data_IF_512531889010
#
_entry.id   IF_512531889010
#
_cell.length_a   1.000
_cell.length_b   1.000
_cell.length_c   1.000
_cell.angle_alpha   90.00
_cell.angle_beta   90.00
_cell.angle_gamma   90.00
#
_symmetry.space_group_name_H-M   'P 1'
#
loop_
_entity.id
_entity.type
_entity.pdbx_description
1 polymer ?
#
# COMPACT_ATOMS: atom_id res chain seq x y z
N UNK A 1 -4.61 6.69 -4.35
CA UNK A 1 -4.46 7.68 -5.50
C UNK A 1 -2.77 7.30 -5.92
N UNK A 2 -1.62 7.98 -4.85
CA UNK A 2 -0.46 7.73 -5.76
C UNK A 2 -0.13 6.25 -5.77
N UNK A 3 -0.25 5.50 -5.33
CA UNK A 3 0.12 3.91 -5.72
C UNK A 3 -0.48 3.35 -7.20
N UNK A 4 -1.94 4.00 -7.43
CA UNK A 4 -1.98 3.53 -8.80
C UNK A 4 -1.72 5.18 -9.85
N UNK A 5 -1.21 5.78 -9.53
CA UNK A 5 -0.70 7.16 -10.62
C UNK A 5 0.74 5.94 -10.68
N UNK A 6 1.76 5.74 -9.83
CA UNK A 6 2.62 5.44 -9.47
C UNK A 6 2.72 3.88 -10.24
N UNK A 7 1.97 2.77 -9.88
CA UNK A 7 1.92 1.55 -10.76
C UNK A 7 1.58 1.70 -12.72
N UNK A 8 0.31 3.00 -12.79
CA UNK A 8 0.06 3.23 -14.21
C UNK A 8 1.32 3.87 -14.94
N UNK A 9 1.94 4.85 -14.67
CA UNK A 9 3.60 5.04 -14.72
C UNK A 9 4.36 4.08 -14.91
N UNK A 10 4.42 3.22 -14.22
CA UNK A 10 5.88 1.95 -14.29
C UNK A 10 5.34 1.29 -15.47
N UNK A 11 4.03 0.83 -15.69
CA UNK A 11 3.19 0.50 -16.88
C UNK A 11 3.76 0.76 -18.46
N UNK A 12 3.29 1.61 -17.76
CA UNK A 12 3.41 2.81 -19.60
C UNK A 12 5.04 2.81 -19.66
N UNK A 13 6.05 2.57 -18.42
CA UNK A 13 7.45 2.36 -18.59
C UNK A 13 8.02 0.87 -18.85
N UNK A 14 7.26 -0.23 -19.19
CA UNK A 14 8.04 -1.16 -19.65
C UNK A 14 7.47 -2.44 -18.83
N UNK A 15 7.01 -1.95 -17.55
CA UNK A 15 7.42 -2.92 -16.79
C UNK A 15 5.94 -3.64 -16.44
N UNK A 16 5.74 -4.90 -16.16
CA UNK A 16 4.55 -5.64 -15.59
C UNK A 16 4.03 -5.06 -13.98
N UNK A 17 3.50 -4.83 -13.81
CA UNK A 17 2.75 -4.10 -12.49
C UNK A 17 1.60 -4.63 -11.33
N UNK A 18 1.53 -5.08 -10.09
CA UNK A 18 0.53 -4.76 -9.66
C UNK A 18 0.13 -3.94 -8.63
N UNK A 19 -0.25 -3.17 -8.78
CA UNK A 19 -1.30 -2.44 -7.09
C UNK A 19 -2.47 -3.06 -6.77
N UNK A 20 -1.65 -3.15 -5.57
CA UNK A 20 -2.81 -3.56 -4.26
C UNK A 20 -2.72 -2.85 -3.04
N UNK A 21 -3.91 -2.11 -3.26
CA UNK A 21 -4.13 -1.15 -1.72
C UNK A 21 -4.81 -1.79 -0.78
N UNK A 22 -4.86 -1.73 0.26
CA UNK A 22 -4.82 -2.58 1.48
C UNK A 22 -5.57 -1.67 2.39
N UNK A 23 -7.27 -2.07 2.48
CA UNK A 23 -7.77 -1.57 3.35
C UNK A 23 -7.96 -2.07 4.94
N UNK A 24 -7.95 -1.22 6.44
CA UNK A 24 -7.94 -1.80 6.98
C UNK A 24 -9.31 -2.11 7.77
N UNK A 25 -9.68 -2.82 8.76
CA UNK A 25 -10.87 -3.23 9.52
C UNK A 25 -11.34 -1.91 9.10
N UNK A 26 -12.75 -1.09 8.16
CA UNK A 26 -13.19 -0.23 7.84
C UNK A 26 -13.83 1.05 9.24
N UNK A 27 -12.84 1.24 10.18
CA UNK A 27 -12.63 2.28 11.22
C UNK A 27 -12.53 3.53 10.79
N UNK A 28 -12.89 4.48 10.96
CA UNK A 28 -12.45 5.85 10.57
C UNK A 28 -11.48 5.87 11.26
N UNK A 29 -10.31 6.66 10.48
CA UNK A 29 -8.97 6.60 11.37
C UNK A 29 -8.00 5.60 11.61
N UNK A 30 -8.31 4.40 10.75
CA UNK A 30 -7.25 3.63 10.68
C UNK A 30 -6.16 3.96 9.60
N UNK A 31 -5.10 3.56 9.63
CA UNK A 31 -4.13 3.91 8.52
C UNK A 31 -4.39 2.94 6.97
N UNK A 32 -4.07 3.33 6.30
CA UNK A 32 -4.73 3.04 4.93
C UNK A 32 -3.37 3.14 4.39
N UNK A 33 -2.88 1.66 3.77
CA UNK A 33 -1.60 1.91 2.67
C UNK A 33 -2.00 1.16 1.44
N UNK A 34 -1.13 1.07 0.29
CA UNK A 34 -1.03 0.47 -0.64
C UNK A 34 0.22 0.11 -1.15
N UNK A 35 0.19 -0.70 -1.31
CA UNK A 35 1.35 -2.18 -2.32
C UNK A 35 1.90 -1.92 -3.62
N UNK A 36 2.54 -1.51 -4.36
CA UNK A 36 3.18 -1.25 -5.83
C UNK A 36 4.04 -2.45 -5.91
N UNK A 37 4.18 -3.31 -7.05
CA UNK A 37 5.24 -4.55 -7.17
C UNK A 37 5.15 -4.36 -8.73
N UNK A 38 6.80 -3.82 -8.82
CA UNK A 38 6.82 -3.80 -10.73
C UNK A 38 8.43 -4.62 -11.15
N UNK A 39 8.01 -5.33 -12.09
CA UNK A 39 9.23 -6.38 -12.49
C UNK A 39 9.15 -6.08 -14.27
N UNK A 40 10.51 -5.64 -14.64
CA UNK A 40 11.13 -5.88 -15.88
C UNK A 40 10.21 -6.99 -16.56
N UNK A 41 9.60 -6.58 -18.16
CA UNK A 41 9.35 -8.01 -18.66
C UNK A 41 10.44 -8.46 -18.91
N UNK A 42 10.50 -9.83 -18.25
CA UNK A 42 11.19 -10.83 -18.67
C UNK A 42 11.07 -11.72 -20.17
N UNK A 43 11.41 -12.29 -20.73
CA UNK A 43 11.20 -12.55 -22.40
C UNK A 43 10.56 -13.46 -22.85
N UNK A 44 10.02 -14.16 -21.49
CA UNK A 44 8.72 -14.86 -21.16
C UNK A 44 7.84 -14.43 -20.29
N UNK A 45 6.88 -13.57 -20.36
CA UNK A 45 5.60 -13.48 -19.63
C UNK A 45 5.85 -13.58 -18.24
N UNK A 46 6.87 -12.33 -17.60
CA UNK A 46 6.64 -12.12 -16.62
C UNK A 46 5.78 -11.86 -15.28
N UNK A 47 5.45 -13.12 -15.04
CA UNK A 47 3.96 -12.82 -13.50
C UNK A 47 4.36 -12.66 -12.40
N UNK A 48 3.78 -11.16 -12.20
CA UNK A 48 3.85 -11.17 -10.34
C UNK A 48 2.94 -12.01 -9.71
N UNK A 49 3.56 -13.17 -9.19
CA UNK A 49 2.72 -14.32 -8.22
C UNK A 49 2.52 -13.02 -6.55
N UNK A 50 2.89 -13.27 -5.99
CA UNK A 50 3.01 -12.88 -5.10
C UNK A 50 1.70 -11.27 -4.66
N UNK A 51 1.52 -11.59 -3.41
CA UNK A 51 -0.08 -11.27 -3.35
C UNK A 51 0.03 -10.33 -2.14
N UNK A 52 1.43 -11.15 -1.29
CA UNK A 52 1.03 -10.79 0.64
C UNK A 52 1.26 -9.58 0.59
N UNK A 53 2.07 -8.75 1.72
CA UNK A 53 2.12 -7.82 2.61
C UNK A 53 3.71 -8.02 1.93
N UNK A 54 4.26 -6.76 1.62
CA UNK A 54 5.91 -6.52 1.13
C UNK A 54 6.51 -6.21 2.54
N UNK A 55 7.41 -7.37 2.13
CA UNK A 55 7.89 -7.54 3.80
C UNK A 55 9.72 -6.87 3.75
N UNK A 56 10.07 -6.67 2.21
CA UNK A 56 11.57 -6.05 2.48
C UNK A 56 10.78 -5.01 0.72
N UNK A 57 10.50 -3.65 1.14
CA UNK A 57 10.40 -2.93 0.35
C UNK A 57 11.54 -1.96 0.02
N UNK A 58 11.56 -1.72 -1.42
CA UNK A 58 13.04 -1.02 -1.90
C UNK A 58 12.51 0.87 -1.41
N UNK A 59 11.28 1.15 -1.52
CA UNK A 59 10.93 2.21 -1.45
C UNK A 59 9.20 2.53 -0.39
N UNK A 60 9.84 2.95 0.45
CA UNK A 60 8.33 3.28 1.46
C UNK A 60 8.43 5.36 1.25
N UNK A 61 6.95 5.34 0.77
CA UNK A 61 6.55 6.73 0.56
C UNK A 61 5.45 6.99 1.99
N UNK A 62 5.65 8.18 2.68
CA UNK A 62 5.29 8.31 4.06
C UNK A 62 4.36 9.86 3.72
N UNK A 63 2.97 9.91 3.43
CA UNK A 63 1.94 10.79 2.88
C UNK A 63 1.80 11.85 4.49
N UNK A 64 1.60 11.25 5.43
CA UNK A 64 1.59 11.74 6.38
C UNK A 64 2.37 11.43 7.86
N UNK A 65 3.01 12.04 7.99
CA UNK A 65 4.61 11.63 8.98
C UNK A 65 3.61 11.66 10.57
N UNK A 66 2.29 11.79 10.76
CA UNK A 66 2.00 11.20 11.87
C UNK A 66 2.19 9.89 12.03
N UNK A 67 1.93 8.80 10.92
CA UNK A 67 1.61 7.70 10.62
C UNK A 67 3.09 6.84 11.34
N UNK A 68 4.22 7.34 11.64
CA UNK A 68 5.58 7.48 12.03
C UNK A 68 5.35 6.82 13.52
N UNK A 69 4.24 7.82 14.19
CA UNK A 69 4.24 7.52 16.02
C UNK A 69 3.38 6.15 15.67
N UNK A 70 2.41 5.69 14.82
CA UNK A 70 1.48 4.79 15.21
C UNK A 70 1.95 2.79 14.82
N UNK A 71 2.47 2.67 15.81
CA UNK A 71 3.36 1.31 15.33
C UNK A 71 1.92 0.40 14.76
N UNK A 72 0.62 0.36 14.69
CA UNK A 72 -0.26 -0.60 14.46
C UNK A 72 -0.07 -0.37 12.71
N UNK A 73 0.36 1.14 12.09
CA UNK A 73 0.48 1.72 10.88
C UNK A 73 1.50 0.80 10.12
N UNK A 74 2.39 0.65 10.87
CA UNK A 74 3.68 -0.60 10.18
C UNK A 74 4.31 0.00 9.10
N UNK A 75 4.40 1.29 9.26
CA UNK A 75 4.98 2.02 8.23
C UNK A 75 6.88 1.47 8.20
N UNK A 76 7.19 1.17 9.13
CA UNK A 76 9.13 1.18 9.24
C UNK A 76 9.00 -0.46 8.85
N UNK A 77 8.28 -1.48 8.54
CA UNK A 77 8.35 -3.01 9.00
C UNK A 77 8.75 -3.61 7.60
N UNK A 78 10.21 -4.41 7.71
CA UNK A 78 10.71 -4.63 6.99
C UNK A 78 11.79 -3.65 5.86
N UNK A 79 11.91 -2.72 6.64
CA UNK A 79 12.89 -1.30 6.02
C UNK A 79 14.54 -2.18 6.35
N UNK A 80 14.95 -1.56 5.60
CA UNK A 80 17.03 -2.80 5.83
C UNK A 80 17.25 -1.23 5.31
N UNK A 81 18.70 -1.35 5.40
CA UNK A 81 19.71 0.04 4.82
C UNK A 81 19.84 0.03 3.23
N UNK A 82 18.83 -1.12 2.73
CA UNK A 82 18.42 -0.27 1.27
C UNK A 82 17.64 0.25 0.49
N UNK A 83 16.84 0.20 1.61
CA UNK A 83 15.43 1.03 1.72
C UNK A 83 15.21 2.31 1.17
N UNK A 84 14.83 2.89 0.56
CA UNK A 84 14.81 4.57 0.93
C UNK A 84 13.41 4.92 0.98
N UNK A 85 13.29 5.48 2.47
CA UNK A 85 12.01 6.12 3.20
C UNK A 85 11.86 7.67 2.45
N UNK A 86 10.82 8.04 1.90
CA UNK A 86 10.35 9.12 1.81
C UNK A 86 8.92 9.79 2.67
N UNK A 87 9.37 10.69 3.20
CA UNK A 87 8.27 11.49 4.01
C UNK A 87 7.98 12.47 3.73
N UNK A 88 6.57 12.33 3.93
CA UNK A 88 5.99 14.38 3.54
C UNK A 88 5.95 14.67 4.83
N UNK A 89 6.70 15.66 5.48
CA UNK A 89 7.02 16.14 6.76
C UNK A 89 7.63 17.73 6.35
N UNK A 90 7.29 18.54 7.32
CA UNK A 90 7.85 20.04 7.49
C UNK A 90 9.20 19.67 8.41
N UNK A 91 8.98 18.75 9.67
CA UNK A 91 10.28 18.27 10.49
C UNK A 91 11.76 18.04 9.27
N UNK A 92 12.64 18.20 9.58
CA UNK A 92 13.80 17.86 9.18
C UNK A 92 14.57 16.50 9.28
N UNK A 93 15.04 15.91 7.86
CA UNK A 93 15.51 14.54 7.73
C UNK A 93 16.81 14.19 9.46
N UNK A 94 17.16 15.10 9.79
CA UNK A 94 17.49 15.07 10.69
C UNK A 94 17.08 14.51 12.37
N UNK A 95 15.99 15.46 12.20
CA UNK A 95 14.97 15.29 13.01
C UNK A 95 14.48 13.95 13.01
N UNK A 96 13.87 13.22 12.24
CA UNK A 96 13.60 11.87 11.82
C UNK A 96 14.26 10.95 12.40
N UNK A 97 15.69 10.97 11.66
CA UNK A 97 16.56 10.04 11.62
C UNK A 97 16.98 10.27 13.06
N UNK A 98 17.13 11.15 13.78
CA UNK A 98 17.12 11.03 15.52
C UNK A 98 16.00 10.22 16.59
N UNK A 99 14.83 10.66 16.01
CA UNK A 99 13.83 10.22 16.60
C UNK A 99 13.73 8.58 16.03
N UNK A 100 13.97 8.04 14.70
CA UNK A 100 13.29 6.20 14.42
C UNK A 100 14.68 5.67 14.19
N UNK A 101 15.90 6.02 14.70
CA UNK A 101 17.44 5.25 14.23
C UNK A 101 16.98 4.40 12.95
N UNK A 102 16.96 5.13 12.37
CA UNK A 102 17.36 3.70 10.80
C UNK A 102 18.04 4.22 10.23
N UNK A 103 18.41 3.01 9.37
CA UNK A 103 19.19 2.65 9.01
C UNK A 103 19.45 2.93 7.24
N UNK A 104 18.23 3.29 7.61
CA UNK A 104 17.17 3.10 6.01
C UNK A 104 18.17 4.34 5.51
N UNK A 105 17.89 4.82 3.91
CA UNK A 105 17.85 6.28 3.48
C UNK A 105 17.02 7.33 3.78
N UNK A 106 16.95 8.30 4.48
CA UNK A 106 15.70 9.24 4.59
C UNK A 106 15.57 10.35 4.31
N UNK A 107 14.63 10.54 3.05
CA UNK A 107 14.45 11.67 2.40
C UNK A 107 13.23 12.52 2.68
N UNK A 108 13.26 13.93 2.66
CA UNK A 108 11.92 14.90 3.43
C UNK A 108 11.35 15.28 1.44
N UNK A 109 9.91 15.23 1.83
CA UNK A 109 8.91 15.91 0.83
C UNK A 109 8.81 17.00 1.88
N UNK A 110 8.92 18.22 1.18
CA UNK A 110 8.63 19.58 2.27
C UNK A 110 7.02 19.26 2.42
N UNK A 111 6.08 18.92 3.15
CA UNK A 111 5.12 19.26 3.08
C UNK A 111 4.70 21.02 2.69
N UNK A 112 3.51 20.86 1.53
CA UNK A 112 2.91 22.49 1.43
C UNK A 112 2.20 22.67 2.70
N UNK A 113 2.28 24.07 2.28
CA UNK A 113 1.55 24.99 3.68
C UNK A 113 -0.15 24.25 4.26
N UNK A 114 -0.14 24.15 5.26
CA UNK A 114 -1.70 23.97 5.77
C UNK A 114 -2.84 24.38 4.90
N UNK A 115 -3.33 23.27 4.35
CA UNK A 115 -4.80 23.81 3.50
C UNK A 115 -5.52 24.58 4.90
N UNK A 116 -5.47 25.98 4.48
CA UNK A 116 -6.64 26.51 5.14
C UNK A 116 -8.36 26.05 5.61
N UNK A 117 -9.15 25.49 4.69
CA UNK A 117 -9.91 24.78 4.43
C UNK A 117 -9.95 22.99 3.66
N UNK A 118 -11.09 22.31 4.29
CA UNK A 118 -10.93 21.37 3.59
C UNK A 118 -10.85 20.97 2.36
N UNK A 119 -11.65 21.59 1.58
CA UNK A 119 -11.35 22.11 -0.12
C UNK A 119 -10.50 22.32 -0.74
N UNK A 120 -9.29 22.91 0.25
CA UNK A 120 -8.20 22.96 -0.19
C UNK A 120 -6.88 22.12 -0.16
N UNK A 121 -7.42 20.81 0.67
CA UNK A 121 -6.26 19.69 0.66
C UNK A 121 -5.21 19.70 -0.08
N UNK A 122 -4.25 19.78 0.20
CA UNK A 122 -2.89 19.57 -0.71
C UNK A 122 -2.69 18.37 -1.53
N UNK A 123 -2.90 18.12 -2.75
CA UNK A 123 -2.85 16.81 -3.51
C UNK A 123 -1.74 16.26 -3.19
N UNK A 124 -1.65 15.67 -2.00
CA UNK A 124 -0.45 14.73 -1.75
C UNK A 124 -0.65 13.73 -2.30
N UNK A 125 -1.44 12.65 -2.93
CA UNK A 125 -1.23 11.30 -3.34
C UNK A 125 -0.50 11.95 -5.03
N UNK A 126 -0.55 12.67 -5.70
CA UNK A 126 -0.05 13.55 -6.98
C UNK A 126 1.36 13.91 -6.31
N UNK A 127 1.63 14.56 -5.29
CA UNK A 127 2.97 14.89 -5.19
C UNK A 127 3.89 13.80 -4.40
N UNK A 128 3.30 13.01 -4.11
CA UNK A 128 3.99 11.29 -3.53
C UNK A 128 4.67 10.79 -4.67
N UNK A 129 3.59 10.53 -5.62
CA UNK A 129 3.61 9.50 -6.84
C UNK A 129 4.96 10.61 -7.78
N UNK A 130 4.95 11.94 -8.14
CA UNK A 130 5.87 12.63 -8.54
C UNK A 130 7.56 12.55 -8.25
N UNK A 131 7.73 12.17 -6.81
CA UNK A 131 8.88 12.41 -5.88
C UNK A 131 9.32 11.01 -5.89
N UNK A 132 8.76 10.28 -5.81
CA UNK A 132 8.71 8.53 -5.87
C UNK A 132 8.97 7.95 -7.59
N UNK A 133 8.27 8.78 -8.45
CA UNK A 133 8.65 8.43 -9.99
C UNK A 133 10.37 8.75 -9.99
N UNK A 134 10.67 9.72 -9.72
CA UNK A 134 11.81 10.17 -9.84
C UNK A 134 13.15 9.31 -9.01
N UNK A 135 12.75 9.11 -7.56
CA UNK A 135 13.62 8.73 -6.93
C UNK A 135 13.57 7.07 -7.63
N UNK A 136 12.71 6.29 -8.22
CA UNK A 136 12.55 5.26 -9.12
C UNK A 136 13.67 5.40 -10.21
N UNK A 137 13.48 6.64 -10.56
CA UNK A 137 14.41 6.55 -11.94
C UNK A 137 14.51 6.51 -13.40
N UNK A 138 13.25 5.44 -13.55
CA UNK A 138 12.83 4.72 -14.33
C UNK A 138 11.68 5.00 -15.17
N UNK A 139 10.90 6.02 -14.57
CA UNK A 139 9.90 6.76 -14.61
C UNK A 139 10.15 8.59 -15.42
N UNK A 140 9.68 8.53 -16.67
CA UNK A 140 10.36 9.85 -17.24
C UNK A 140 9.15 10.99 -17.05
N UNK A 141 9.04 11.69 -16.69
CA UNK A 141 7.85 13.15 -16.48
C UNK A 141 6.50 12.99 -17.20
N UNK A 142 7.27 12.58 -18.90
CA UNK A 142 6.03 12.58 -19.75
C UNK A 142 5.01 11.27 -19.05
N UNK A 143 5.91 10.19 -19.11
CA UNK A 143 5.04 8.81 -18.61
C UNK A 143 4.02 9.44 -16.93
N UNK A 144 4.83 9.42 -16.10
CA UNK A 144 3.76 10.39 -14.90
C UNK A 144 3.02 10.97 -15.06
N UNK A 145 2.74 12.29 -16.24
CA UNK A 145 2.17 12.95 -17.07
C UNK A 145 0.39 11.96 -17.63
N UNK A 146 1.37 11.10 -18.57
CA UNK A 146 0.23 10.43 -18.82
C UNK A 146 -0.40 9.65 -18.34
N UNK A 147 0.24 9.15 -16.99
CA UNK A 147 -0.22 8.28 -15.80
C UNK A 147 -1.62 9.00 -14.93
N UNK A 148 -1.10 10.51 -14.64
CA UNK A 148 -2.14 11.30 -13.85
C UNK A 148 -3.26 11.56 -14.68
N UNK A 149 -3.19 11.74 -16.17
CA UNK A 149 -4.09 12.30 -17.09
C UNK A 149 -5.36 10.64 -17.34
N UNK A 150 -4.93 9.71 -17.46
CA UNK A 150 -5.87 8.26 -17.44
C UNK A 150 -6.07 7.98 -16.21
N UNK A 151 -5.37 8.36 -14.72
CA UNK A 151 -6.16 7.79 -13.82
C UNK A 151 -7.10 8.84 -13.01
N UNK A 152 -6.73 9.98 -13.63
CA UNK A 152 -7.74 11.27 -13.15
C UNK A 152 -9.00 11.59 -14.05
N UNK A 153 -8.94 11.38 -15.55
CA UNK A 153 -9.37 11.94 -16.30
C UNK A 153 -11.08 11.82 -16.23
N UNK A 154 -11.60 11.24 -14.82
CA UNK A 154 -13.18 10.96 -14.74
C UNK A 154 -13.36 12.21 -13.95
N UNK A 155 -12.60 13.12 -12.95
CA UNK A 155 -12.48 13.87 -11.87
C UNK A 155 -12.34 15.45 -12.61
N UNK A 156 -12.14 15.46 -14.08
CA UNK A 156 -12.16 16.93 -14.93
C UNK A 156 -10.91 17.17 -14.99
N UNK A 157 -10.50 18.81 -15.94
CA UNK A 157 -9.62 18.92 -16.46
C UNK A 157 -8.74 19.34 -15.48
N UNK A 158 -9.38 20.48 -14.82
CA UNK A 158 -8.70 21.53 -13.87
C UNK A 158 -7.65 20.23 -12.52
N UNK A 159 -8.42 19.16 -11.98
CA UNK A 159 -8.23 18.34 -11.19
C UNK A 159 -7.06 17.46 -11.83
N UNK A 160 -6.86 17.17 -13.52
CA UNK A 160 -5.77 16.47 -14.03
C UNK A 160 -4.66 17.38 -14.21
N UNK A 161 -4.67 18.62 -14.50
CA UNK A 161 -4.19 19.91 -14.23
C UNK A 161 -2.99 20.52 -13.04
N UNK A 162 -3.95 20.27 -11.97
CA UNK A 162 -3.11 20.60 -10.31
C UNK A 162 -2.66 19.68 -10.30
N UNK A 163 -3.14 18.18 -10.35
CA UNK A 163 -2.11 17.14 -9.72
C UNK A 163 -1.01 17.02 -10.69
N UNK A 164 -0.80 17.37 -12.21
CA UNK A 164 0.31 17.29 -13.05
C UNK A 164 1.35 18.26 -12.05
N UNK A 165 0.84 19.43 -12.07
CA UNK A 165 1.36 20.48 -11.85
C UNK A 165 2.36 20.33 -10.57
N UNK A 166 1.51 19.45 -9.66
CA UNK A 166 1.47 19.36 -8.46
C UNK A 166 3.18 18.13 -8.28
N UNK A 167 2.26 16.99 -8.59
CA UNK A 167 3.51 16.23 -8.89
C UNK A 167 4.84 15.72 -9.69
N UNK A 168 4.79 17.27 -11.14
CA UNK A 168 6.36 17.62 -12.28
C UNK A 168 6.69 18.26 -10.63
N UNK A 169 6.60 18.84 -10.01
CA UNK A 169 7.23 19.77 -8.87
C UNK A 169 8.00 19.09 -8.00
N UNK A 170 7.22 18.01 -7.46
CA UNK A 170 7.66 17.27 -6.68
C UNK A 170 8.79 16.14 -7.04
N UNK A 171 8.80 15.74 -8.48
CA UNK A 171 9.64 14.85 -9.26
C UNK A 171 10.86 15.83 -9.00
N UNK A 172 10.94 17.25 -10.02
CA UNK A 172 11.56 17.75 -10.05
C UNK A 172 12.66 18.14 -8.90
N UNK A 173 11.78 18.03 -7.54
CA UNK A 173 12.17 18.17 -6.07
C UNK A 173 13.16 17.62 -6.25
N UNK A 174 13.01 16.11 -6.39
CA UNK A 174 13.80 15.26 -5.97
C UNK A 174 15.02 14.91 -7.23
N UNK A 175 15.33 15.55 -8.23
CA UNK A 175 15.92 15.47 -9.24
C UNK A 175 17.63 14.90 -8.88
N UNK A 176 17.95 15.58 -7.67
CA UNK A 176 19.54 15.18 -6.97
C UNK A 176 19.21 13.86 -6.82
N UNK A 177 18.14 13.31 -6.20
CA UNK A 177 18.19 11.87 -5.81
C UNK A 177 17.75 11.30 -6.79
N UNK A 178 17.79 11.62 -8.24
CA UNK A 178 17.42 10.35 -9.25
C UNK A 178 17.47 9.40 -9.47
N UNK A 179 16.70 8.22 -9.53
CA UNK A 179 17.34 6.72 -9.34
C UNK A 179 18.16 6.15 -7.99
N UNK A 180 17.72 6.83 -7.02
CA UNK A 180 18.85 6.22 -5.59
C UNK A 180 18.15 5.06 -4.98
N UNK A 181 16.86 4.52 -5.98
CA UNK A 181 16.09 3.24 -5.34
C UNK A 181 16.42 2.50 -6.61
N UNK A 182 17.43 1.47 -5.85
CA UNK A 182 18.09 0.43 -6.87
C UNK A 182 17.05 -0.39 -7.08
N UNK A 183 17.15 -1.05 -8.16
CA UNK A 183 16.45 -2.18 -8.38
C UNK A 183 16.67 -3.76 -7.66
N UNK A 184 15.85 -4.29 -6.59
CA UNK A 184 15.80 -5.29 -6.08
C UNK A 184 16.31 -6.87 -6.67
N UNK A 185 16.57 -7.35 -6.17
CA UNK A 185 16.86 -9.39 -6.87
C UNK A 185 15.54 -9.07 -6.80
N UNK A 186 15.31 -9.84 -8.13
CA UNK A 186 13.71 -10.47 -8.36
C UNK A 186 13.81 -11.62 -7.26
N UNK A 187 12.28 -11.95 -6.62
CA UNK A 187 12.21 -13.20 -5.84
C UNK A 187 11.59 -14.11 -6.75
N UNK A 188 12.15 -15.13 -6.32
CA UNK A 188 11.52 -16.07 -7.60
C UNK A 188 10.42 -16.91 -6.58
N UNK A 189 9.59 -17.47 -6.94
CA UNK A 189 8.54 -18.20 -6.70
C UNK A 189 9.53 -19.29 -6.41
N UNK A 190 10.56 -19.94 -6.28
CA UNK A 190 11.53 -21.26 -5.85
C UNK A 190 12.09 -20.88 -4.72
N UNK A 191 12.23 -19.43 -4.87
CA UNK A 191 13.00 -19.05 -3.69
C UNK A 191 11.68 -18.57 -2.00
N UNK A 192 10.95 -19.00 -2.40
CA UNK A 192 9.97 -19.34 -1.21
C UNK A 192 10.25 -20.36 -0.28
N UNK A 193 10.84 -20.04 1.27
CA UNK A 193 10.59 -20.69 1.99
C UNK A 193 9.62 -20.20 2.96
N UNK A 194 8.56 -21.94 2.59
CA UNK A 194 7.03 -21.26 3.58
C UNK A 194 7.52 -21.24 5.07
N UNK A 195 7.21 -20.20 6.05
CA UNK A 195 7.10 -19.64 7.46
C UNK A 195 7.35 -21.50 8.01
N UNK A 196 7.96 -21.31 8.87
CA UNK A 196 7.91 -22.60 9.82
C UNK A 196 6.39 -22.89 10.68
N UNK A 197 6.27 -21.82 10.89
CA UNK A 197 4.71 -21.90 11.54
C UNK A 197 3.24 -22.41 10.36
N UNK A 198 3.63 -22.71 9.50
CA UNK A 198 2.67 -23.68 8.62
C UNK A 198 2.83 -25.20 8.80
N UNK A 199 4.06 -25.20 9.32
CA UNK A 199 4.17 -26.67 9.50
C UNK A 199 4.33 -27.16 11.04
N UNK A 200 3.22 -26.19 11.46
CA UNK A 200 2.98 -26.56 13.31
C UNK A 200 1.82 -27.58 13.15
N UNK A 201 1.83 -28.39 13.85
CA UNK A 201 0.93 -29.97 14.27
C UNK A 201 -0.32 -29.11 14.16
N UNK A 202 -1.40 -29.70 12.97
CA UNK A 202 -2.54 -29.32 13.72
C UNK A 202 -3.09 -29.77 14.79
N UNK A 203 -3.22 -29.01 16.02
CA UNK A 203 -4.05 -29.34 17.32
C UNK A 203 -5.15 -29.94 17.18
N UNK A 204 -5.79 -30.98 18.39
CA UNK A 204 -7.06 -31.20 18.22
C UNK A 204 -7.52 -30.18 18.37
N UNK A 205 -8.93 -30.69 17.81
CA UNK A 205 -9.77 -29.14 17.78
C UNK A 205 -10.71 -29.30 19.01
N UNK A 206 -10.51 -30.40 19.49
CA UNK A 206 -11.16 -29.97 21.06
C UNK A 206 -10.37 -28.85 22.27
N UNK A 207 -8.88 -29.22 21.32
CA UNK A 207 -7.82 -28.04 22.63
C UNK A 207 -7.31 -26.83 21.90
N UNK A 208 -7.84 -27.17 20.63
CA UNK A 208 -7.53 -25.69 19.64
C UNK A 208 -8.38 -24.25 20.23
N UNK A 209 -7.85 -23.28 20.50
CA UNK A 209 -8.61 -21.83 20.68
C UNK A 209 -9.01 -21.71 19.07
N UNK A 210 -10.38 -20.72 19.44
CA UNK A 210 -11.19 -20.66 17.85
C UNK A 210 -9.81 -19.84 16.98
N UNK A 211 -9.49 -20.10 16.39
CA UNK A 211 -8.41 -19.19 15.49
C UNK A 211 -8.51 -20.46 13.87
N UNK A 212 -8.00 -19.79 13.00
CA UNK A 212 -8.34 -19.70 11.88
C UNK A 212 -6.86 -20.83 10.91
N UNK A 213 -5.95 -21.86 11.86
CA UNK A 213 -4.98 -22.42 11.75
C UNK A 213 -5.56 -23.60 11.57
N UNK A 214 -6.71 -24.07 11.86
CA UNK A 214 -7.18 -25.45 12.05
C UNK A 214 -7.80 -25.84 10.72
N UNK A 215 -7.71 -26.82 9.45
CA UNK A 215 -8.58 -26.59 8.37
C UNK A 215 -9.94 -27.81 8.56
N UNK A 216 -10.57 -26.82 8.21
CA UNK A 216 -12.26 -27.22 8.44
C UNK A 216 -12.64 -27.18 9.94
N UNK A 217 -12.04 -26.43 11.06
CA UNK A 217 -12.38 -26.63 12.28
C UNK A 217 -13.71 -26.42 12.34
N UNK A 218 -14.20 -25.61 11.57
CA UNK A 218 -15.53 -24.94 11.73
C UNK A 218 -16.52 -26.01 11.83
N UNK A 219 -16.11 -27.22 11.46
CA UNK A 219 -17.24 -28.24 11.50
C UNK A 219 -17.13 -28.96 12.53
N UNK A 220 -16.06 -28.93 13.66
CA UNK A 220 -15.77 -29.42 15.18
C UNK A 220 -16.22 -28.43 16.01
N UNK A 221 -16.31 -27.05 15.84
CA UNK A 221 -16.43 -26.10 16.68
C UNK A 221 -17.53 -25.79 16.47
N UNK A 222 -18.65 -25.53 17.58
CA UNK A 222 -20.04 -25.18 17.37
C UNK A 222 -20.37 -23.41 17.60
N UNK A 223 -19.60 -22.49 16.34
CA UNK A 223 -19.83 -21.50 16.88
C UNK A 223 -21.02 -20.54 16.75
N UNK A 224 -22.09 -21.54 16.55
CA UNK A 224 -23.50 -20.95 17.21
C UNK A 224 -23.76 -21.30 18.67
N UNK A 225 -22.74 -21.40 19.62
CA UNK A 225 -22.90 -21.09 21.10
C UNK A 225 -22.29 -19.97 21.18
N UNK A 226 -21.56 -19.69 20.48
CA UNK A 226 -21.05 -18.05 20.33
C UNK A 226 -21.96 -17.03 21.00
N UNK A 227 -23.02 -17.54 20.08
CA UNK A 227 -24.62 -16.27 20.17
C UNK A 227 -24.81 -16.18 21.26
N UNK A 228 -25.40 -15.32 21.60
CA UNK A 228 -26.13 -14.46 22.84
C UNK A 228 -27.56 -14.08 22.80
N UNK A 229 -27.81 -14.22 21.09
CA UNK A 229 -28.84 -13.85 20.44
C UNK A 229 -28.60 -14.60 19.50
N UNK A 230 -30.01 -15.11 18.77
CA UNK A 230 -29.86 -15.72 17.60
C UNK A 230 -31.11 -14.85 16.83
N UNK A 231 -31.07 -14.32 15.47
CA UNK A 231 -32.09 -13.96 14.78
C UNK A 231 -33.17 -15.47 14.04
N UNK A 232 -34.05 -14.98 14.58
CA UNK A 232 -35.42 -16.06 13.89
C UNK A 232 -35.88 -14.98 12.63
N UNK A 233 -36.18 -15.89 11.81
CA UNK A 233 -36.82 -15.44 10.79
C UNK A 233 -38.57 -15.69 11.08
N UNK A 234 -39.39 -14.63 11.00
CA UNK A 234 -41.23 -14.76 11.14
C UNK A 234 -41.01 -15.21 9.92
N UNK A 235 -41.67 -16.57 9.46
CA UNK A 235 -42.30 -17.30 8.50
C UNK A 235 -43.48 -16.45 7.63
N UNK A 236 -44.40 -15.76 8.64
CA UNK A 236 -45.64 -15.16 8.09
C UNK A 236 -45.01 -13.61 7.39
N UNK A 237 -44.26 -13.16 8.09
CA UNK A 237 -44.19 -11.95 7.04
C UNK A 237 -42.70 -12.27 5.92
N UNK A 238 -42.10 -13.27 6.08
CA UNK A 238 -40.78 -13.33 5.21
C UNK A 238 -41.63 -13.53 3.89
N UNK A 239 -41.18 -12.73 2.49
CA UNK A 239 -41.56 -13.03 1.46
C UNK A 239 -40.98 -14.04 0.71
N UNK A 240 -40.08 -14.81 1.28
CA UNK A 240 -39.63 -16.10 0.70
C UNK A 240 -38.99 -15.70 -0.13
N UNK A 241 -38.37 -14.57 -0.75
CA UNK A 241 -37.37 -14.34 -2.25
C UNK A 241 -35.95 -15.19 -2.03
N UNK A 242 -35.77 -15.70 -1.29
CA UNK A 242 -34.38 -16.48 -1.24
C UNK A 242 -33.17 -15.93 -1.36
N UNK A 243 -32.94 -14.90 -2.14
CA UNK A 243 -32.08 -14.00 -2.18
C UNK A 243 -30.68 -13.56 -1.39
N UNK A 244 -31.70 -13.41 -0.17
CA UNK A 244 -30.83 -12.38 1.22
C UNK A 244 -30.19 -13.36 2.22
N UNK A 245 -30.96 -14.62 2.17
CA UNK A 245 -31.09 -15.73 3.13
C UNK A 245 -30.15 -16.95 3.46
N UNK A 246 -29.74 -17.45 1.98
CA UNK A 246 -28.88 -18.00 1.36
C UNK A 246 -27.65 -18.15 1.88
#
# INVERSE_FOLDING_TARGET
>A
MASRVLGTALFRSGFTVQDAPKYGAERRGAPIFSTVRAAREAAEGATIKERGVIHRPDLVVIADDTLLAVPAAGTLQGITAATVVLVNSRETAATWRHRLNLAATLLILPATEEARDRAELPHIGATCAGAAACLLGVIEPAALQAAIEEELAPLGKEVVATNSDSALAAFDAMTAHRGLVAEGAAVSATDYIPPSWVELPVDDASVAAPDIRAIANSVQVRTGLWRTLRPVIDYDLCGKCWWVCS
#
